data_IF_388664827315
#
_entry.id   IF_388664827315
#
_cell.length_a   1.000
_cell.length_b   1.000
_cell.length_c   1.000
_cell.angle_alpha   90.00
_cell.angle_beta   90.00
_cell.angle_gamma   90.00
#
_symmetry.space_group_name_H-M   'P 1'
#
loop_
_entity.id
_entity.type
_entity.pdbx_description
1 polymer ?
#
# COMPACT_ATOMS: atom_id res chain seq x y z
N UNK A 1 -22.33 -9.55 -5.47
CA UNK A 1 -22.27 -8.29 -4.69
C UNK A 1 -23.12 -7.37 -4.99
N UNK A 2 -24.08 -6.73 -4.87
CA UNK A 2 -25.23 -6.33 -5.29
C UNK A 2 -24.53 -4.32 -5.87
N UNK A 3 -24.87 -4.23 -6.92
CA UNK A 3 -24.49 -2.68 -7.79
C UNK A 3 -24.96 -1.35 -6.72
N UNK A 4 -26.18 -1.89 -5.65
CA UNK A 4 -26.74 -1.24 -4.84
C UNK A 4 -26.04 -0.45 -3.90
N UNK A 5 -25.06 -1.47 -3.03
CA UNK A 5 -24.31 -1.34 -2.37
C UNK A 5 -23.01 -0.22 -2.72
N UNK A 6 -22.13 -0.75 -3.70
CA UNK A 6 -21.13 0.25 -4.62
C UNK A 6 -21.78 1.59 -5.07
N UNK A 7 -23.08 1.93 -5.21
CA UNK A 7 -23.76 3.24 -5.69
C UNK A 7 -24.23 3.64 -4.47
N UNK A 8 -24.62 2.72 -2.87
CA UNK A 8 -24.72 3.21 -1.51
C UNK A 8 -23.97 4.34 -1.23
N UNK A 9 -22.51 3.61 -1.15
CA UNK A 9 -21.46 4.26 -1.31
C UNK A 9 -21.06 5.53 -1.95
N UNK A 10 -21.32 5.60 -3.08
CA UNK A 10 -21.33 6.97 -3.97
C UNK A 10 -22.32 7.87 -3.25
N UNK A 11 -23.12 7.74 -2.99
CA UNK A 11 -24.66 8.16 -2.10
C UNK A 11 -23.83 8.74 -0.96
N UNK A 12 -22.90 8.15 0.20
CA UNK A 12 -22.71 8.16 1.11
C UNK A 12 -21.56 9.02 1.27
N UNK A 13 -20.82 9.39 0.12
CA UNK A 13 -19.62 9.96 -0.34
C UNK A 13 -20.12 11.42 -0.07
N UNK A 14 -21.27 12.37 -0.34
CA UNK A 14 -22.03 13.17 0.10
C UNK A 14 -22.18 13.37 2.29
N UNK A 15 -22.69 12.64 3.00
CA UNK A 15 -22.15 12.59 3.93
C UNK A 15 -21.10 12.79 4.87
N UNK A 16 -19.88 11.65 4.44
CA UNK A 16 -18.80 11.82 4.99
C UNK A 16 -17.73 12.93 4.86
N UNK A 17 -18.00 13.53 4.34
CA UNK A 17 -17.03 14.72 3.83
C UNK A 17 -17.08 15.90 4.44
N UNK A 18 -18.32 15.89 6.24
CA UNK A 18 -18.43 17.36 6.68
C UNK A 18 -17.79 17.71 7.76
N UNK A 19 -17.36 16.49 8.47
CA UNK A 19 -17.01 16.70 9.85
C UNK A 19 -15.18 15.83 10.26
N UNK A 20 -14.59 16.52 10.95
CA UNK A 20 -13.43 16.05 11.84
C UNK A 20 -13.94 14.45 13.04
N UNK A 21 -14.92 15.43 13.61
CA UNK A 21 -15.46 14.08 14.75
C UNK A 21 -16.07 13.04 13.89
N UNK A 22 -16.69 12.78 12.67
CA UNK A 22 -16.92 11.72 11.88
C UNK A 22 -15.87 10.83 11.60
N UNK A 23 -14.85 11.39 11.00
CA UNK A 23 -14.13 10.68 10.81
C UNK A 23 -13.19 9.65 11.67
N UNK A 24 -13.47 9.66 12.96
CA UNK A 24 -12.58 8.37 13.65
C UNK A 24 -13.47 7.83 14.08
N UNK A 25 -14.73 7.45 14.38
CA UNK A 25 -15.80 6.59 13.97
C UNK A 25 -15.89 6.05 12.72
N UNK A 26 -15.69 6.58 11.45
CA UNK A 26 -15.90 6.15 10.21
C UNK A 26 -14.58 5.04 9.68
N UNK A 27 -13.36 5.15 10.69
CA UNK A 27 -12.15 4.57 10.28
C UNK A 27 -12.38 3.31 10.26
N UNK A 28 -12.36 2.68 11.38
CA UNK A 28 -12.35 1.30 11.29
C UNK A 28 -13.55 0.77 10.04
N UNK A 29 -14.20 1.30 10.35
CA UNK A 29 -15.78 0.90 8.60
C UNK A 29 -15.13 1.24 7.39
N UNK A 30 -14.32 2.28 7.05
CA UNK A 30 -13.50 2.21 6.09
C UNK A 30 -12.15 1.14 5.81
N UNK A 31 -11.54 0.73 6.94
CA UNK A 31 -10.63 -0.11 6.69
C UNK A 31 -10.91 -1.91 6.58
N UNK A 32 -12.19 -1.88 6.84
CA UNK A 32 -12.77 -3.47 7.37
C UNK A 32 -13.28 -3.26 5.88
N UNK A 33 -14.36 -1.93 5.37
CA UNK A 33 -14.48 -2.00 4.23
C UNK A 33 -13.51 -2.27 2.95
N UNK A 34 -11.88 -1.65 3.19
CA UNK A 34 -11.26 -1.82 2.31
C UNK A 34 -10.39 -3.85 2.11
N UNK A 35 -10.55 -4.19 3.53
CA UNK A 35 -10.02 -5.23 3.72
C UNK A 35 -10.82 -6.53 3.29
N UNK A 36 -12.22 -6.22 3.30
CA UNK A 36 -13.44 -7.13 2.70
C UNK A 36 -13.62 -6.66 1.15
N UNK A 37 -13.55 -5.69 0.19
CA UNK A 37 -13.04 -5.36 -0.77
C UNK A 37 -12.34 -5.88 -1.38
N UNK A 38 -10.89 -5.76 -1.36
CA UNK A 38 -9.98 -5.79 -1.73
C UNK A 38 -9.07 -6.72 -1.32
N UNK A 39 -8.88 -7.51 -0.04
CA UNK A 39 -8.14 -8.88 0.49
C UNK A 39 -9.05 -9.38 0.53
N UNK A 40 -10.60 -9.95 0.64
CA UNK A 40 -11.37 -11.28 0.61
C UNK A 40 -11.87 -11.26 -0.69
N UNK A 41 -12.55 -9.90 -1.27
CA UNK A 41 -13.39 -10.32 -2.85
C UNK A 41 -12.31 -10.12 -3.72
N UNK A 42 -12.42 -11.20 -4.75
CA UNK A 42 -11.57 -10.90 -5.80
C UNK A 42 -12.39 -10.19 -7.14
N UNK A 43 -13.37 -9.53 -6.88
CA UNK A 43 -13.87 -9.30 -7.66
C UNK A 43 -13.14 -7.65 -8.60
N UNK A 44 -13.13 -7.04 -7.86
CA UNK A 44 -11.69 -5.75 -7.58
C UNK A 44 -10.49 -6.34 -8.82
N UNK A 45 -10.02 -7.21 -8.37
CA UNK A 45 -8.30 -7.69 -8.86
C UNK A 45 -9.07 -8.14 -9.95
N UNK A 46 -10.11 -9.20 -9.93
CA UNK A 46 -10.23 -9.86 -10.88
C UNK A 46 -10.18 -8.93 -12.63
N UNK A 47 -11.05 -8.20 -12.55
CA UNK A 47 -11.42 -6.89 -13.26
C UNK A 47 -10.14 -6.25 -13.65
N UNK A 48 -9.31 -5.97 -12.53
CA UNK A 48 -7.98 -5.30 -12.80
C UNK A 48 -7.01 -6.30 -13.87
N UNK A 49 -6.54 -7.41 -13.47
CA UNK A 49 -6.68 -8.96 -14.02
C UNK A 49 -7.04 -8.78 -15.83
N UNK A 50 -8.00 -8.61 -15.90
CA UNK A 50 -8.53 -8.96 -17.35
C UNK A 50 -7.82 -7.59 -17.78
N UNK A 51 -8.49 -6.12 -17.46
CA UNK A 51 -7.89 -5.03 -17.23
C UNK A 51 -6.24 -4.25 -18.34
N UNK A 52 -5.48 -5.75 -17.23
CA UNK A 52 -4.21 -6.22 -18.26
C UNK A 52 -3.86 -6.68 -18.72
N UNK A 53 -4.50 -7.91 -19.16
CA UNK A 53 -4.73 -8.69 -20.23
C UNK A 53 -5.23 -8.01 -21.29
N UNK A 54 -5.89 -7.14 -21.49
CA UNK A 54 -6.60 -6.16 -22.30
C UNK A 54 -5.33 -5.58 -22.92
N UNK A 55 -4.19 -5.60 -22.40
CA UNK A 55 -3.59 -4.71 -23.09
C UNK A 55 -2.09 -5.76 -23.55
N UNK A 56 -2.14 -7.05 -23.52
CA UNK A 56 -1.07 -7.93 -23.60
C UNK A 56 -0.26 -8.27 -22.93
N UNK A 57 -0.56 -7.49 -21.35
CA UNK A 57 0.41 -8.35 -19.93
C UNK A 57 -0.25 -9.47 -19.62
N UNK A 58 -0.10 -10.67 -20.08
CA UNK A 58 0.07 -12.07 -19.27
C UNK A 58 0.62 -12.17 -18.16
N UNK A 59 0.29 -11.17 -16.61
CA UNK A 59 0.08 -12.07 -15.36
C UNK A 59 -0.15 -13.15 -14.84
N UNK A 60 -0.74 -13.98 -16.19
CA UNK A 60 -0.77 -15.85 -15.44
C UNK A 60 -1.32 -16.10 -14.07
N UNK A 61 -2.51 -14.78 -13.84
CA UNK A 61 -2.97 -15.36 -12.64
C UNK A 61 -4.65 -15.68 -12.81
N UNK A 62 -4.85 -17.07 -12.27
CA UNK A 62 -5.81 -17.52 -12.27
C UNK A 62 -6.87 -16.95 -10.86
N UNK A 63 -7.76 -16.59 -11.42
CA UNK A 63 -8.63 -16.00 -9.83
C UNK A 63 -9.91 -16.32 -10.39
N UNK A 64 -10.58 -17.35 -9.36
CA UNK A 64 -11.72 -18.16 -8.76
C UNK A 64 -12.37 -17.17 -8.48
N UNK A 65 -13.36 -17.41 -9.35
CA UNK A 65 -14.87 -16.24 -8.52
C UNK A 65 -16.27 -16.86 -9.43
N UNK A 66 -17.32 -17.68 -8.81
CA UNK A 66 -18.35 -17.72 -9.18
C UNK A 66 -19.27 -16.78 -9.29
N UNK A 67 -19.44 -15.42 -8.85
CA UNK A 67 -20.45 -14.52 -9.08
C UNK A 67 -19.09 -13.47 -10.10
N UNK A 68 -19.10 -13.55 -10.74
CA UNK A 68 -17.70 -12.51 -11.78
C UNK A 68 -18.85 -11.34 -12.11
N UNK A 69 -18.65 -10.15 -11.42
CA UNK A 69 -19.43 -9.05 -12.41
C UNK A 69 -18.34 -8.51 -13.14
N UNK A 70 -18.28 -7.62 -14.34
CA UNK A 70 -17.73 -6.94 -15.12
C UNK A 70 -18.00 -5.42 -14.84
N UNK A 71 -16.72 -4.96 -14.36
CA UNK A 71 -16.57 -4.09 -14.02
C UNK A 71 -16.10 -2.93 -15.40
N UNK A 72 -16.74 -1.17 -15.78
CA UNK A 72 -16.31 -0.53 -16.49
C UNK A 72 -14.61 0.01 -16.00
N UNK A 73 -13.73 0.30 -16.72
CA UNK A 73 -12.62 1.15 -16.45
C UNK A 73 -12.54 2.35 -15.45
N UNK A 74 -14.35 3.11 -15.24
CA UNK A 74 -14.56 4.42 -14.64
C UNK A 74 -15.15 3.63 -13.61
N UNK A 75 -15.38 2.31 -13.50
CA UNK A 75 -15.99 2.38 -11.69
C UNK A 75 -14.89 1.49 -11.55
N UNK A 76 -13.76 0.85 -12.20
CA UNK A 76 -12.29 1.22 -11.11
C UNK A 76 -11.69 1.71 -10.53
N UNK A 77 -11.44 3.61 -11.68
CA UNK A 77 -11.51 4.59 -11.06
C UNK A 77 -12.14 5.12 -10.27
N UNK A 78 -13.30 5.15 -10.02
CA UNK A 78 -14.27 6.06 -9.00
C UNK A 78 -13.56 5.28 -7.64
N UNK A 79 -13.54 3.88 -7.83
CA UNK A 79 -13.55 3.64 -6.63
C UNK A 79 -12.34 3.24 -5.91
N UNK A 80 -11.54 3.31 -6.81
CA UNK A 80 -9.63 3.57 -6.87
C UNK A 80 -9.19 4.97 -6.31
N UNK A 81 -10.12 5.90 -6.81
CA UNK A 81 -10.00 7.02 -6.18
C UNK A 81 -10.44 7.63 -5.06
N UNK A 82 -11.94 6.61 -4.68
CA UNK A 82 -12.70 7.07 -3.41
C UNK A 82 -11.46 6.63 -2.19
N UNK A 83 -10.96 5.22 -2.34
CA UNK A 83 -9.95 5.01 -1.09
C UNK A 83 -8.98 5.33 -1.16
N UNK A 84 -8.26 5.81 -1.86
CA UNK A 84 -7.13 6.67 -2.11
C UNK A 84 -7.49 8.29 -1.24
N UNK A 85 -8.19 8.66 -1.81
CA UNK A 85 -8.72 9.99 -1.19
C UNK A 85 -9.18 9.94 0.57
N UNK A 86 -10.04 8.72 0.78
CA UNK A 86 -10.04 8.49 2.41
C UNK A 86 -8.62 7.94 3.15
N UNK A 87 -7.87 7.44 2.47
CA UNK A 87 -6.26 6.89 2.94
C UNK A 87 -5.69 8.59 3.07
N UNK A 88 -5.04 8.95 2.18
CA UNK A 88 -4.91 10.38 2.09
C UNK A 88 -5.21 11.44 3.16
N UNK A 89 -6.57 11.35 3.29
CA UNK A 89 -6.89 12.50 4.39
C UNK A 89 -6.69 11.67 5.70
N UNK A 90 -6.54 10.50 6.31
CA UNK A 90 -6.57 9.89 7.26
C UNK A 90 -5.35 10.13 7.51
N UNK A 91 -4.06 10.14 6.50
CA UNK A 91 -2.66 10.01 7.20
C UNK A 91 -2.25 11.34 7.25
N UNK A 92 -2.18 12.43 6.37
CA UNK A 92 -2.24 13.77 6.27
C UNK A 92 -2.78 14.73 6.55
N UNK A 93 -4.37 14.80 6.58
CA UNK A 93 -4.96 15.47 7.08
C UNK A 93 -5.23 15.37 8.98
N UNK A 94 -5.06 14.50 9.74
CA UNK A 94 -5.11 14.18 11.08
C UNK A 94 -3.91 14.25 11.12
N UNK A 95 -3.32 15.28 12.16
CA UNK A 95 -1.70 15.62 13.01
C UNK A 95 -1.60 15.02 13.32
N UNK A 96 -2.24 13.93 13.90
CA UNK A 96 -1.70 12.76 15.25
C UNK A 96 -1.39 11.35 14.29
N UNK A 97 -1.71 11.12 13.21
CA UNK A 97 -1.81 9.95 12.44
C UNK A 97 0.06 9.76 12.16
N UNK A 98 0.49 8.52 12.63
CA UNK A 98 1.94 8.57 12.51
C UNK A 98 3.11 9.32 12.95
N UNK A 99 2.92 9.55 14.16
CA UNK A 99 4.14 10.33 15.00
C UNK A 99 5.32 9.83 15.19
N UNK A 100 5.58 8.37 14.69
CA UNK A 100 6.91 7.74 14.93
C UNK A 100 7.94 8.44 14.00
N UNK A 101 8.89 9.16 14.22
CA UNK A 101 9.73 9.97 13.49
C UNK A 101 10.47 8.71 12.60
N UNK A 102 10.95 7.57 12.78
CA UNK A 102 11.39 6.56 12.55
C UNK A 102 10.76 6.46 10.89
N UNK A 103 9.74 6.39 10.60
CA UNK A 103 9.11 6.34 9.38
C UNK A 103 8.35 7.65 8.67
N UNK A 104 9.27 8.61 9.48
CA UNK A 104 8.89 10.02 8.64
C UNK A 104 9.14 10.08 6.88
N UNK A 105 10.28 9.54 6.87
CA UNK A 105 10.63 9.41 5.20
C UNK A 105 9.67 8.68 4.61
N UNK A 106 9.28 7.58 4.85
CA UNK A 106 8.25 6.78 3.99
C UNK A 106 7.02 7.02 4.00
N UNK A 107 6.24 8.41 5.33
CA UNK A 107 5.29 9.21 5.32
C UNK A 107 5.52 9.93 4.35
N UNK A 108 6.78 10.48 4.13
CA UNK A 108 6.94 11.26 2.88
C UNK A 108 6.77 11.01 1.31
N UNK A 109 7.33 9.41 1.25
CA UNK A 109 7.36 9.06 -0.05
C UNK A 109 5.67 9.03 -0.45
N UNK A 110 4.94 8.57 0.44
CA UNK A 110 3.70 8.46 0.16
C UNK A 110 2.47 9.35 -0.07
N UNK A 111 2.85 10.41 0.53
CA UNK A 111 2.67 11.82 0.74
C UNK A 111 3.32 12.79 -0.88
N UNK A 112 4.29 12.64 -1.62
CA UNK A 112 4.94 13.14 -2.46
C UNK A 112 4.12 12.07 -3.59
N UNK A 113 3.90 11.20 -3.50
CA UNK A 113 2.66 9.99 -4.51
C UNK A 113 2.00 10.77 -5.24
N UNK A 114 0.96 10.49 -3.42
CA UNK A 114 -0.50 11.29 -3.62
C UNK A 114 -0.09 13.00 -4.25
N UNK A 115 0.80 13.43 -4.13
CA UNK A 115 1.01 14.64 -4.77
C UNK A 115 0.68 15.12 -6.37
N UNK A 116 2.06 13.60 -6.87
CA UNK A 116 2.44 13.86 -7.87
C UNK A 116 1.67 13.38 -8.97
N UNK A 117 0.40 12.15 -8.12
CA UNK A 117 -0.75 11.77 -9.05
C UNK A 117 -1.72 12.57 -9.02
N UNK A 118 -1.76 13.80 -8.12
CA UNK A 118 -3.03 14.78 -8.06
C UNK A 118 -2.46 15.82 -9.11
N UNK A 119 -1.17 16.41 -9.38
CA UNK A 119 -0.76 16.84 -10.25
C UNK A 119 -0.44 16.65 -11.37
N UNK A 120 -0.07 15.06 -11.97
CA UNK A 120 -0.31 14.73 -12.66
C UNK A 120 -1.20 13.94 -13.59
N UNK A 121 -2.20 14.50 -15.32
CA UNK A 121 -2.95 13.87 -15.44
C UNK A 121 -3.00 12.54 -16.03
N UNK A 122 -1.77 11.52 -16.62
CA UNK A 122 -1.44 10.96 -17.12
C UNK A 122 -1.21 9.82 -16.30
N UNK A 123 -0.82 10.02 -14.74
CA UNK A 123 -0.96 9.18 -13.37
C UNK A 123 -2.52 8.72 -13.40
N UNK A 124 -3.34 9.52 -13.88
CA UNK A 124 -4.93 9.36 -12.90
C UNK A 124 -5.70 8.88 -14.09
N UNK A 125 -5.38 9.16 -14.90
CA UNK A 125 -6.10 8.44 -16.48
C UNK A 125 -6.12 6.87 -16.71
N UNK A 126 -7.03 6.27 -16.44
CA UNK A 126 -7.22 4.66 -17.06
C UNK A 126 -7.20 3.96 -18.29
N UNK A 127 -8.22 5.27 -19.31
CA UNK A 127 -8.44 4.75 -20.80
C UNK A 127 -7.18 5.09 -21.04
N UNK A 128 -6.21 6.26 -20.91
CA UNK A 128 -5.10 6.51 -22.57
C UNK A 128 -4.16 5.41 -21.92
N UNK A 129 -3.62 4.46 -22.90
CA UNK A 129 -2.90 3.64 -23.06
C UNK A 129 -1.82 4.54 -23.66
N UNK A 130 -0.44 4.27 -23.05
CA UNK A 130 0.75 4.77 -23.73
C UNK A 130 1.96 4.08 -24.41
N UNK A 131 2.78 3.93 -25.20
CA UNK A 131 3.47 3.04 -26.14
C UNK A 131 4.93 3.12 -25.04
N UNK A 132 5.68 2.29 -25.14
CA UNK A 132 6.81 2.62 -24.19
C UNK A 132 8.21 3.52 -24.45
N UNK A 133 7.70 3.60 -25.74
CA UNK A 133 8.22 5.10 -25.92
C UNK A 133 8.56 6.40 -25.45
N UNK A 134 7.06 6.41 -24.68
CA UNK A 134 6.46 7.59 -24.33
C UNK A 134 7.07 8.37 -22.84
N UNK A 135 6.98 9.60 -22.45
CA UNK A 135 7.19 9.79 -21.17
C UNK A 135 6.22 9.67 -20.32
N UNK A 136 4.93 9.54 -20.84
CA UNK A 136 3.46 9.22 -19.76
C UNK A 136 3.88 7.63 -19.41
N UNK A 137 4.24 6.58 -20.56
CA UNK A 137 4.62 5.23 -19.45
C UNK A 137 5.51 5.66 -18.84
N UNK A 138 6.96 5.80 -19.09
CA UNK A 138 7.87 6.14 -18.48
C UNK A 138 7.84 6.70 -17.08
N UNK A 139 6.79 7.51 -17.02
CA UNK A 139 6.17 8.59 -15.90
C UNK A 139 5.36 7.44 -14.52
N UNK A 140 4.84 6.41 -15.48
CA UNK A 140 3.87 5.70 -14.40
C UNK A 140 4.84 4.54 -14.24
N UNK A 141 6.19 4.30 -15.21
CA UNK A 141 6.75 3.06 -14.47
C UNK A 141 7.68 3.78 -13.09
N UNK A 142 8.00 4.68 -13.09
CA UNK A 142 8.66 5.84 -12.42
C UNK A 142 8.32 5.55 -11.09
N UNK A 143 6.65 5.84 -10.84
CA UNK A 143 5.96 6.66 -9.48
C UNK A 143 5.74 5.10 -9.28
N UNK A 144 5.09 3.91 -9.91
CA UNK A 144 5.13 2.49 -9.53
C UNK A 144 6.68 1.94 -8.88
N UNK A 145 7.25 2.31 -9.43
CA UNK A 145 8.91 1.74 -8.86
C UNK A 145 8.81 2.13 -7.61
N UNK A 146 9.07 3.68 -7.59
CA UNK A 146 9.08 5.14 -6.02
C UNK A 146 8.19 4.05 -5.43
N UNK A 147 7.02 3.89 -5.68
CA UNK A 147 6.33 3.32 -4.27
C UNK A 147 6.58 2.44 -4.04
N UNK A 148 7.16 1.27 -5.24
CA UNK A 148 7.86 0.09 -4.67
C UNK A 148 8.27 0.30 -3.50
N UNK A 149 9.32 1.32 -3.34
CA UNK A 149 10.97 1.29 -2.64
C UNK A 149 10.32 1.41 -0.93
N UNK A 150 8.91 1.94 -1.03
CA UNK A 150 8.33 1.91 0.62
C UNK A 150 8.88 0.62 1.17
N UNK A 151 8.65 -0.72 0.85
CA UNK A 151 8.84 -1.63 1.38
C UNK A 151 10.50 -2.00 1.70
N UNK A 152 11.41 -1.62 1.20
CA UNK A 152 12.65 -2.16 0.75
C UNK A 152 13.21 -0.85 2.58
N UNK A 153 12.49 0.50 2.49
CA UNK A 153 13.01 1.62 3.27
C UNK A 153 12.36 0.87 4.80
N UNK A 154 10.94 0.25 4.75
CA UNK A 154 10.22 -0.06 6.08
C UNK A 154 11.04 -1.49 6.51
N UNK A 155 11.96 -2.26 5.37
CA UNK A 155 12.74 -3.23 5.91
C UNK A 155 14.12 -3.04 7.14
N UNK A 156 14.98 -2.17 5.65
CA UNK A 156 15.91 -1.75 6.59
C UNK A 156 15.47 -0.72 7.77
N UNK A 157 14.87 0.20 7.80
CA UNK A 157 14.15 0.92 9.26
C UNK A 157 14.36 -0.20 10.31
N UNK A 158 13.48 -1.38 9.91
CA UNK A 158 13.21 -2.20 11.18
C UNK A 158 14.82 -3.13 11.34
N UNK A 159 15.84 -3.54 10.12
CA UNK A 159 16.68 -4.06 11.05
C UNK A 159 18.10 -3.67 11.50
N UNK A 160 17.87 -1.77 11.02
CA UNK A 160 19.04 -0.67 11.51
C UNK A 160 18.47 -0.42 13.36
N UNK A 161 17.20 -0.40 13.20
CA UNK A 161 16.71 0.05 14.61
C UNK A 161 17.19 -1.34 15.71
N UNK A 162 17.10 -2.71 15.11
CA UNK A 162 17.20 -3.65 15.89
C UNK A 162 19.05 -3.87 16.25
N UNK A 163 19.65 -3.82 14.92
CA UNK A 163 20.80 -3.74 15.10
C UNK A 163 21.38 -3.01 16.06
N UNK A 164 21.22 -1.71 15.61
CA UNK A 164 21.88 -0.20 16.42
C UNK A 164 21.48 -0.63 17.88
N UNK A 165 20.13 -0.83 18.46
CA UNK A 165 19.23 -0.81 20.16
C UNK A 165 19.28 -2.04 20.59
N UNK A 166 19.07 -2.79 19.72
CA UNK A 166 18.52 -4.62 20.24
C UNK A 166 19.85 -5.31 20.53
N UNK A 167 20.64 -5.44 19.06
CA UNK A 167 21.93 -6.39 18.97
C UNK A 167 23.28 -5.56 19.22
N UNK A 168 23.49 -4.32 19.23
CA UNK A 168 24.31 -3.42 19.58
C UNK A 168 25.36 -3.86 18.10
N UNK A 169 25.07 -4.40 17.09
CA UNK A 169 25.92 -4.16 16.30
C UNK A 169 25.73 -3.09 14.94
N UNK A 170 26.93 -2.86 13.97
CA UNK A 170 27.05 -2.12 13.00
C UNK A 170 26.20 -2.50 12.15
N UNK A 171 25.14 -1.94 11.06
CA UNK A 171 23.87 -2.93 10.20
C UNK A 171 25.49 -2.83 9.48
N UNK A 172 24.81 -3.97 8.09
CA UNK A 172 25.53 -4.45 7.05
C UNK A 172 24.95 -3.63 5.77
N UNK A 173 25.65 -2.35 5.50
CA UNK A 173 25.08 -1.94 4.38
C UNK A 173 25.02 -2.79 3.13
N UNK A 174 25.49 -3.76 3.13
CA UNK A 174 25.59 -4.68 1.83
C UNK A 174 24.10 -5.55 2.25
N UNK A 175 23.54 -5.65 3.26
CA UNK A 175 22.43 -6.51 3.08
C UNK A 175 21.19 -6.11 2.04
N UNK A 176 20.96 -6.78 1.45
CA UNK A 176 19.79 -6.64 0.67
C UNK A 176 18.38 -7.26 1.61
N UNK A 177 17.94 -6.27 2.22
CA UNK A 177 16.81 -6.16 3.05
C UNK A 177 15.57 -6.63 2.26
N UNK A 178 14.48 -8.17 2.68
CA UNK A 178 13.32 -8.14 2.03
C UNK A 178 12.68 -8.34 3.09
N UNK A 179 11.48 -6.74 2.88
CA UNK A 179 10.95 -6.53 3.79
C UNK A 179 9.80 -7.89 4.27
N UNK A 180 9.12 -8.70 3.40
CA UNK A 180 8.67 -9.86 3.83
C UNK A 180 9.50 -10.76 5.15
N UNK A 181 10.62 -10.89 4.98
CA UNK A 181 11.12 -11.79 5.83
C UNK A 181 11.79 -10.69 7.03
N UNK A 182 12.67 -9.72 6.70
CA UNK A 182 13.14 -8.90 7.50
C UNK A 182 12.53 -7.88 8.87
N UNK A 183 11.21 -7.83 8.28
CA UNK A 183 10.57 -6.55 8.66
C UNK A 183 9.69 -6.95 10.15
N UNK A 184 9.22 -8.32 9.92
CA UNK A 184 8.75 -7.99 11.04
C UNK A 184 9.15 -8.67 12.24
N UNK A 185 10.85 -9.78 12.28
CA UNK A 185 11.31 -10.22 13.17
C UNK A 185 12.11 -9.07 13.41
N UNK A 186 12.76 -7.86 13.23
CA UNK A 186 13.41 -6.93 13.35
C UNK A 186 12.38 -6.00 13.94
N UNK A 187 11.56 -5.55 13.97
CA UNK A 187 10.27 -4.16 14.83
C UNK A 187 9.97 -5.11 15.51
N UNK A 188 9.99 -6.36 15.90
CA UNK A 188 8.92 -6.65 17.12
C UNK A 188 9.09 -6.17 18.37
N UNK A 189 10.91 -5.68 18.42
CA UNK A 189 10.59 -5.23 20.39
C UNK A 189 10.10 -3.47 20.29
N UNK A 190 9.54 -2.86 19.17
CA UNK A 190 8.57 -1.65 19.11
C UNK A 190 7.38 -2.17 18.86
N UNK A 191 6.91 -3.32 18.84
CA UNK A 191 5.38 -3.13 18.88
C UNK A 191 5.27 -3.06 20.80
N UNK A 192 3.80 -2.49 20.34
CA UNK A 192 3.27 -1.69 21.61
C UNK A 192 2.81 -3.13 22.88
N UNK A 193 2.67 -4.12 22.03
CA UNK A 193 2.51 -5.41 22.91
C UNK A 193 2.75 -6.73 22.16
N UNK A 194 2.59 -8.01 22.69
CA UNK A 194 2.49 -9.02 21.71
C UNK A 194 1.19 -9.17 20.86
N UNK A 195 -0.19 -8.89 21.47
CA UNK A 195 -1.09 -9.21 20.67
C UNK A 195 -1.16 -7.82 19.43
N UNK A 196 -0.65 -6.39 19.78
CA UNK A 196 -0.22 -6.09 18.61
C UNK A 196 1.04 -6.18 17.66
N UNK A 197 1.60 -7.01 17.90
CA UNK A 197 2.69 -7.69 16.89
C UNK A 197 1.96 -8.58 16.27
N UNK A 198 1.13 -9.45 16.63
CA UNK A 198 0.46 -10.53 16.08
C UNK A 198 -0.35 -9.86 15.82
N UNK A 199 -1.20 -9.07 15.65
CA UNK A 199 -1.81 -8.11 14.46
C UNK A 199 -1.24 -7.83 13.42
N UNK A 200 -0.14 -7.00 13.62
CA UNK A 200 0.51 -6.20 12.47
C UNK A 200 0.97 -7.72 11.80
N UNK A 201 1.35 -9.02 12.05
CA UNK A 201 1.96 -10.19 11.66
C UNK A 201 0.83 -10.44 11.05
N UNK A 202 -0.63 -10.50 11.38
CA UNK A 202 -1.62 -11.04 10.71
C UNK A 202 -2.01 -10.14 9.21
N UNK A 203 -1.74 -9.01 9.52
CA UNK A 203 -1.99 -7.86 8.61
C UNK A 203 -1.07 -8.32 7.26
N UNK A 204 0.35 -8.34 7.61
CA UNK A 204 1.12 -8.37 6.30
C UNK A 204 1.06 -10.13 5.59
N UNK A 205 0.68 -10.96 6.61
CA UNK A 205 0.08 -12.15 5.80
C UNK A 205 -1.09 -12.26 5.14
N UNK A 206 -2.22 -11.51 5.65
CA UNK A 206 -3.23 -11.31 4.91
C UNK A 206 -2.74 -10.60 3.43
N UNK A 207 -2.30 -9.21 3.52
CA UNK A 207 -1.58 -8.40 2.55
C UNK A 207 -0.80 -9.81 1.46
N UNK A 208 0.18 -10.63 1.99
CA UNK A 208 1.09 -10.99 1.23
C UNK A 208 0.61 -12.23 0.48
N UNK A 209 -0.60 -12.75 0.52
CA UNK A 209 -1.45 -13.97 0.14
C UNK A 209 -2.47 -13.69 -0.91
N UNK A 210 -3.15 -12.39 -0.59
CA UNK A 210 -4.00 -11.68 -1.09
C UNK A 210 -3.28 -11.66 -2.83
N UNK A 211 -4.92 -12.25 -3.42
CA UNK A 211 -4.37 -11.70 -5.12
C UNK A 211 -3.90 -10.53 -5.44
N UNK A 212 -4.16 -9.43 -4.92
CA UNK A 212 -3.92 -8.37 -5.47
C UNK A 212 -2.26 -8.21 -4.97
N UNK A 213 -1.74 -8.39 -4.02
CA UNK A 213 -0.12 -8.66 -4.29
C UNK A 213 0.27 -9.43 -5.20
N UNK A 214 -0.30 -10.05 -5.30
CA UNK A 214 0.67 -11.26 -6.55
C UNK A 214 0.06 -10.41 -8.04
N UNK A 215 -0.81 -9.47 -8.47
CA UNK A 215 -0.73 -9.36 -9.37
C UNK A 215 0.13 -7.75 -9.37
N UNK A 216 0.81 -6.98 -8.34
CA UNK A 216 1.57 -6.26 -8.00
C UNK A 216 3.00 -6.76 -8.40
N UNK A 217 3.45 -7.93 -7.88
CA UNK A 217 4.30 -8.40 -7.66
C UNK A 217 4.54 -8.71 -9.00
N UNK A 218 3.81 -9.71 -10.21
CA UNK A 218 4.31 -9.75 -11.20
C UNK A 218 4.52 -8.42 -12.38
N UNK A 219 3.47 -7.65 -11.98
CA UNK A 219 4.20 -6.28 -12.68
C UNK A 219 5.32 -5.88 -12.46
N UNK A 220 6.04 -6.14 -11.52
CA UNK A 220 7.04 -5.51 -10.69
C UNK A 220 7.77 -6.66 -11.28
N UNK A 221 8.36 -7.89 -11.33
CA UNK A 221 8.76 -8.03 -12.04
C UNK A 221 8.81 -8.48 -13.45
N UNK A 222 7.71 -8.02 -14.16
CA UNK A 222 7.74 -7.81 -15.22
C UNK A 222 8.71 -6.64 -16.03
N UNK A 223 8.33 -5.40 -15.38
CA UNK A 223 8.60 -4.21 -15.46
C UNK A 223 10.56 -4.18 -15.67
N UNK A 224 10.85 -5.01 -14.79
CA UNK A 224 12.29 -5.23 -14.39
C UNK A 224 13.20 -6.46 -15.31
N UNK A 225 11.96 -7.01 -15.75
CA UNK A 225 13.02 -8.38 -16.34
C UNK A 225 12.52 -9.03 -17.21
N UNK A 226 10.87 -8.31 -17.92
CA UNK A 226 10.53 -9.06 -19.00
C UNK A 226 10.68 -8.10 -20.57
N UNK A 227 11.30 -8.76 -21.43
CA UNK A 227 10.75 -7.96 -22.79
C UNK A 227 9.31 -7.74 -22.96
N UNK A 228 8.96 -6.05 -22.78
CA UNK A 228 7.87 -5.96 -22.80
C UNK A 228 7.98 -5.57 -24.28
N UNK A 229 6.46 -6.11 -25.32
CA UNK A 229 6.33 -5.80 -26.16
C UNK A 229 6.04 -4.21 -27.07
N UNK A 230 7.22 -3.66 -27.94
CA UNK A 230 7.16 -2.70 -28.20
C UNK A 230 6.12 -2.01 -28.93
N UNK A 231 5.25 -2.70 -29.36
CA UNK A 231 4.34 -2.72 -30.28
C UNK A 231 3.20 -2.09 -29.77
N UNK A 232 2.92 -3.13 -28.29
CA UNK A 232 1.70 -2.38 -27.55
C UNK A 232 1.71 -1.22 -27.23
N UNK A 233 0.74 -0.80 -26.38
CA UNK A 233 0.02 0.18 -25.54
C UNK A 233 -0.15 -0.25 -23.99
N UNK A 234 0.29 0.20 -23.15
CA UNK A 234 0.52 -0.02 -21.39
C UNK A 234 -0.28 1.22 -20.98
N UNK A 235 -0.90 0.61 -20.08
CA UNK A 235 -1.68 1.60 -18.66
C UNK A 235 -1.35 0.83 -17.64
N UNK A 236 -0.78 1.37 -16.46
CA UNK A 236 -0.29 0.77 -15.46
C UNK A 236 -0.97 1.46 -14.13
N UNK A 237 -1.52 2.32 -13.99
CA UNK A 237 -1.92 3.44 -13.41
C UNK A 237 -3.22 2.40 -12.25
N UNK A 238 -3.71 1.93 -12.58
CA UNK A 238 -4.71 1.17 -11.62
C UNK A 238 -4.23 0.31 -10.83
N UNK A 239 -2.86 -0.92 -11.33
CA UNK A 239 -2.12 -1.47 -10.29
C UNK A 239 -1.55 -0.21 -9.55
N UNK A 240 -1.04 0.63 -10.23
CA UNK A 240 -0.12 1.66 -9.02
C UNK A 240 -1.02 2.01 -8.03
N UNK A 241 -2.51 2.67 -8.48
CA UNK A 241 -3.13 2.77 -7.58
C UNK A 241 -3.94 1.68 -6.27
N UNK A 242 -3.73 0.47 -6.68
CA UNK A 242 -3.39 -0.94 -5.60
C UNK A 242 -2.84 -0.88 -4.91
N UNK A 243 -1.28 -0.43 -5.61
CA UNK A 243 -0.21 -0.72 -4.93
C UNK A 243 -0.18 0.74 -3.74
N UNK A 244 -0.77 1.70 -3.67
CA UNK A 244 -0.53 2.54 -2.95
C UNK A 244 -1.48 2.16 -1.79
N UNK A 245 -2.60 1.75 -2.56
CA UNK A 245 -3.17 1.30 -1.19
C UNK A 245 -2.98 0.23 -0.14
N UNK A 246 -2.31 -0.40 -0.85
CA UNK A 246 -1.11 -1.53 0.31
C UNK A 246 -0.38 -0.93 1.09
N UNK A 247 0.28 -0.05 0.24
CA UNK A 247 1.23 0.76 1.19
C UNK A 247 0.54 1.61 2.44
N UNK A 248 -0.88 2.15 1.76
CA UNK A 248 -1.20 2.92 2.88
C UNK A 248 -1.82 1.95 4.16
N UNK A 249 -1.94 0.70 3.74
CA UNK A 249 -3.22 -0.07 4.30
C UNK A 249 -2.20 -0.52 5.82
N UNK A 250 -1.26 -0.87 5.21
CA UNK A 250 0.34 -1.34 5.79
C UNK A 250 0.69 -0.19 6.72
N UNK A 251 0.42 1.07 6.39
CA UNK A 251 1.12 2.23 7.15
C UNK A 251 -0.04 2.37 8.56
N UNK A 252 -0.77 2.17 8.51
CA UNK A 252 -2.01 2.05 9.18
C UNK A 252 -1.48 1.19 10.31
N UNK A 253 -1.48 -0.20 9.87
CA UNK A 253 -1.13 -1.46 11.12
C UNK A 253 0.41 -0.80 11.62
N UNK A 254 0.99 -0.46 10.97
CA UNK A 254 2.10 0.16 11.52
C UNK A 254 1.78 1.18 12.86
N UNK A 255 1.20 2.33 12.32
CA UNK A 255 1.02 3.29 13.32
C UNK A 255 -0.06 3.12 14.45
N UNK A 256 -1.25 1.83 14.32
CA UNK A 256 -1.77 0.79 15.07
C UNK A 256 -0.87 0.43 16.18
N UNK A 257 -0.11 -0.31 15.85
CA UNK A 257 0.97 -1.40 16.65
C UNK A 257 2.21 -1.30 17.06
N UNK A 258 2.65 -0.17 16.89
CA UNK A 258 3.90 0.21 16.89
C UNK A 258 4.22 1.46 18.24
N UNK A 259 4.96 1.12 18.83
CA UNK A 259 4.87 2.29 19.78
C UNK A 259 4.71 3.54 19.36
N UNK A 260 4.76 4.72 20.50
CA UNK A 260 5.05 5.77 19.79
C UNK A 260 6.30 6.59 19.96
N UNK A 261 6.92 7.64 20.12
CA UNK A 261 8.17 8.16 19.85
C UNK A 261 8.48 8.14 21.78
N UNK A 262 7.65 8.66 22.30
CA UNK A 262 7.64 8.71 23.59
C UNK A 262 8.26 7.66 24.53
N UNK A 263 7.33 6.19 24.19
CA UNK A 263 7.55 5.03 24.31
C UNK A 263 8.62 4.42 23.61
N UNK A 264 8.98 4.38 22.76
CA UNK A 264 10.05 3.89 21.76
C UNK A 264 11.13 4.41 22.34
N UNK A 265 11.53 6.07 22.98
CA UNK A 265 12.20 6.61 23.83
C UNK A 265 12.73 5.56 24.87
N UNK A 266 11.96 5.48 25.83
CA UNK A 266 11.81 4.55 26.65
C UNK A 266 12.13 2.83 26.49
N UNK A 267 11.54 2.39 25.41
CA UNK A 267 12.01 1.32 24.82
C UNK A 267 13.58 1.10 24.89
N UNK A 268 14.40 2.37 24.42
CA UNK A 268 15.40 2.11 23.56
C UNK A 268 16.50 2.37 24.83
N UNK A 269 15.48 3.20 25.79
CA UNK A 269 16.94 3.50 26.96
C UNK A 269 16.98 2.23 28.28
N UNK A 270 15.55 1.52 28.17
CA UNK A 270 15.61 -0.19 28.86
C UNK A 270 16.55 -0.92 28.28
N UNK A 271 16.60 -1.14 27.04
CA UNK A 271 17.81 -1.69 26.21
C UNK A 271 18.96 -1.32 26.47
N UNK A 272 19.52 -0.17 26.46
CA UNK A 272 20.45 0.52 27.18
C UNK A 272 21.39 0.33 28.24
N UNK A 273 20.30 0.76 29.30
CA UNK A 273 20.11 -0.10 30.69
C UNK A 273 21.03 -0.99 30.90
N UNK A 274 19.97 -2.29 30.20
CA UNK A 274 20.52 -3.81 30.58
C UNK A 274 21.53 -4.03 30.14
N UNK A 275 22.02 -3.55 29.90
CA UNK A 275 23.75 -3.64 28.72
C UNK A 275 25.15 -2.87 29.64
N UNK A 276 24.55 -1.96 30.82
CA UNK A 276 25.52 -1.79 31.63
C UNK A 276 25.42 -2.11 32.80
#
# INVERSE_FOLDING_TARGET
>A
MDLNKLRKLNQDKKSFLKSNTDFSRNYNDLISYIDSVIFDYNVVIKNLNDYIKDQGIELNQYIRDENYIKLTTTNLYNYFEAIKNAMTRLMFVNSDFMQQHIFQEVKEIIRYTASKVKSNESLRDYEKKSKITSNEYHLQVETFKYQFTVFDKLAYIAIHMNDKYKRNVQTDEKYMAKFYVDFLPNIKFLSKSKISFNELSGIIEVLTKSSGWHLIRRLRNMLEHDFIDPSLRYNINPISDLLYIYICRLFIAINETIVTNEDMSKVIKKLKDKRG
#
